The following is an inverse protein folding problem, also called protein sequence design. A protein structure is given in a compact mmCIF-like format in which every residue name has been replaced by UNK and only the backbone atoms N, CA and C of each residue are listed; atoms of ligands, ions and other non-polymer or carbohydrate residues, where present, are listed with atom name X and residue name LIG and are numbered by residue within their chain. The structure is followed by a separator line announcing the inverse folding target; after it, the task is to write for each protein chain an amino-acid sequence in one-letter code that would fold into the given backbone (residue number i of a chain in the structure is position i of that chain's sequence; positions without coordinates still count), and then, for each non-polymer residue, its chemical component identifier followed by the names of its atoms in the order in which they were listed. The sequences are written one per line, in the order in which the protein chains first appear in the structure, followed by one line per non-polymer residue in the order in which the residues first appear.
data_IF_660926525517
#
_entry.id   IF_660926525517
#
_cell.length_a   1.000
_cell.length_b   1.000
_cell.length_c   1.000
_cell.angle_alpha   90.00
_cell.angle_beta   90.00
_cell.angle_gamma   90.00
#
_symmetry.space_group_name_H-M   'P 1'
#
loop_
_entity.id
_entity.type
_entity.pdbx_description
1 polymer ?
#
# COMPACT_ATOMS: atom_id res chain seq x y z
N UNK A 1 -12.21 21.88 -28.46
CA UNK A 1 -11.52 22.26 -27.86
C UNK A 1 -10.65 23.57 -27.28
N UNK A 2 -10.76 24.28 -26.68
CA UNK A 2 -9.89 25.74 -25.80
C UNK A 2 -8.74 25.74 -25.38
N UNK A 3 -7.41 25.70 -25.93
CA UNK A 3 -6.02 26.28 -25.49
C UNK A 3 -6.16 27.08 -24.26
N UNK A 4 -6.53 27.03 -22.91
CA UNK A 4 -6.37 27.89 -21.71
C UNK A 4 -5.49 27.88 -21.11
N UNK A 5 -5.07 28.58 -20.35
CA UNK A 5 -3.91 28.62 -18.93
C UNK A 5 -4.70 28.10 -17.99
N UNK A 6 -4.25 28.12 -17.00
CA UNK A 6 -4.65 27.82 -15.67
C UNK A 6 -5.22 28.88 -14.50
N UNK A 7 -4.54 29.94 -15.04
CA UNK A 7 -4.88 31.02 -14.14
C UNK A 7 -6.28 31.75 -14.67
N UNK A 8 -6.29 31.38 -16.11
CA UNK A 8 -7.86 32.10 -16.95
C UNK A 8 -9.15 31.07 -15.85
N UNK A 9 -8.95 30.22 -15.80
CA UNK A 9 -9.49 29.22 -15.62
C UNK A 9 -9.99 28.84 -13.57
N UNK A 10 -8.70 28.77 -13.10
CA UNK A 10 -8.73 28.15 -11.51
C UNK A 10 -8.32 28.93 -10.75
N UNK A 11 -8.70 29.46 -9.67
CA UNK A 11 -7.91 30.03 -8.56
C UNK A 11 -7.17 29.75 -7.21
N UNK A 12 -5.90 30.43 -7.05
CA UNK A 12 -5.63 30.04 -5.78
C UNK A 12 -6.35 30.74 -4.36
N UNK A 13 -7.31 29.92 -3.92
CA UNK A 13 -8.15 30.67 -2.32
C UNK A 13 -7.15 30.57 -1.48
N UNK A 14 -7.26 32.01 -0.78
CA UNK A 14 -6.59 32.30 0.29
C UNK A 14 -7.45 33.13 1.06
N UNK A 15 -8.42 32.05 1.76
CA UNK A 15 -8.74 31.91 3.25
C UNK A 15 -8.23 31.81 4.18
N UNK A 16 -7.87 32.60 5.02
CA UNK A 16 -6.54 32.61 6.28
C UNK A 16 -7.09 32.59 7.17
N UNK A 17 -7.11 31.58 8.23
CA UNK A 17 -7.84 31.53 9.88
C UNK A 17 -6.62 31.29 10.47
N UNK A 18 -6.72 31.74 11.69
CA UNK A 18 -6.18 31.15 13.18
C UNK A 18 -5.92 30.30 13.40
N UNK A 19 -5.42 29.45 13.59
CA UNK A 19 -5.67 27.65 14.47
C UNK A 19 -5.89 27.47 15.44
N UNK A 20 -5.58 28.22 16.12
CA UNK A 20 -5.74 27.93 17.39
C UNK A 20 -7.09 28.84 18.06
N UNK A 21 -8.02 29.78 17.11
CA UNK A 21 -9.15 30.29 17.57
C UNK A 21 -10.40 29.85 16.55
N UNK A 22 -9.83 28.93 15.57
CA UNK A 22 -10.85 28.57 14.33
C UNK A 22 -11.25 27.46 15.07
N UNK A 23 -12.62 27.23 14.61
CA UNK A 23 -13.75 26.02 15.07
C UNK A 23 -13.42 24.93 13.71
N UNK A 24 -11.99 24.53 14.07
CA UNK A 24 -11.96 23.52 12.92
C UNK A 24 -10.98 21.88 13.86
N UNK A 25 -11.54 20.83 13.32
CA UNK A 25 -11.02 19.48 14.01
C UNK A 25 -9.65 19.10 12.69
N UNK A 26 -9.56 19.86 11.33
CA UNK A 26 -8.58 18.21 10.52
C UNK A 26 -7.94 19.45 9.96
N UNK A 27 -6.32 18.57 9.67
CA UNK A 27 -5.78 19.54 8.95
C UNK A 27 -5.06 18.43 8.08
N UNK A 28 -4.60 19.13 6.69
CA UNK A 28 -3.64 18.12 5.83
C UNK A 28 -2.47 18.82 5.77
N UNK A 29 -0.98 17.57 5.95
CA UNK A 29 0.37 17.93 5.83
C UNK A 29 0.41 16.87 4.62
N UNK A 30 1.44 17.60 3.95
CA UNK A 30 2.27 16.60 2.92
C UNK A 30 2.44 15.24 3.38
N UNK A 31 2.24 14.44 4.57
CA UNK A 31 1.71 13.21 4.81
C UNK A 31 0.62 12.52 4.64
N UNK A 32 -0.51 13.12 4.60
CA UNK A 32 -1.48 13.17 4.05
C UNK A 32 -2.28 12.75 2.73
N UNK A 33 -0.81 13.26 2.00
CA UNK A 33 -1.37 13.18 0.34
C UNK A 33 -0.65 11.49 -0.09
N UNK A 34 -1.64 10.45 -0.66
CA UNK A 34 -1.07 9.27 -1.85
C UNK A 34 -0.56 9.92 -2.86
N UNK A 35 0.36 9.35 -3.34
CA UNK A 35 0.75 9.53 -4.72
C UNK A 35 -0.34 9.20 -5.98
N UNK A 36 -0.91 10.62 -6.56
CA UNK A 36 -1.52 10.03 -7.95
C UNK A 36 -2.94 10.17 -7.17
N UNK A 37 -3.40 10.46 -5.79
CA UNK A 37 -4.54 10.21 -5.96
C UNK A 37 -5.69 11.32 -5.95
N UNK A 38 -7.16 10.70 -6.18
CA UNK A 38 -8.08 11.72 -6.61
C UNK A 38 -8.79 12.44 -5.22
N UNK A 39 -8.64 11.79 -4.53
CA UNK A 39 -9.93 11.71 -3.30
C UNK A 39 -8.67 11.53 -1.90
N UNK A 40 -8.51 12.79 -0.93
CA UNK A 40 -7.72 12.81 -0.06
C UNK A 40 -8.55 12.41 1.27
N UNK A 41 -8.15 11.50 1.74
CA UNK A 41 -8.94 11.05 2.57
C UNK A 41 -8.47 11.01 3.99
N UNK A 42 -6.94 10.83 3.51
CA UNK A 42 -6.12 10.64 5.21
C UNK A 42 -6.59 12.47 6.06
N UNK A 43 -6.43 12.62 7.28
CA UNK A 43 -6.06 13.72 7.58
C UNK A 43 -5.68 13.60 9.25
N UNK A 44 -4.94 14.58 10.03
CA UNK A 44 -4.50 15.03 11.14
C UNK A 44 -5.48 15.56 11.87
N UNK A 45 -5.63 15.09 13.28
CA UNK A 45 -6.74 16.02 13.96
C UNK A 45 -5.50 17.46 14.43
N UNK A 46 -6.38 18.45 14.49
CA UNK A 46 -5.82 19.55 15.17
C UNK A 46 -5.13 19.95 16.52
N UNK A 47 -6.19 19.11 17.25
CA UNK A 47 -6.31 19.09 19.00
C UNK A 47 -4.95 18.30 19.18
N UNK A 48 -3.80 19.00 20.27
CA UNK A 48 -2.93 17.82 20.45
C UNK A 48 -1.80 17.54 19.32
N UNK A 49 -2.12 18.09 18.61
CA UNK A 49 -0.88 17.91 17.52
C UNK A 49 0.22 18.87 17.25
N UNK A 50 1.39 19.32 16.64
CA UNK A 50 2.91 19.88 16.79
C UNK A 50 2.93 20.58 15.68
N UNK A 51 1.64 20.54 14.77
CA UNK A 51 1.80 21.49 13.18
C UNK A 51 2.05 22.86 13.95
N UNK A 52 2.85 23.53 12.92
CA UNK A 52 3.92 24.70 12.73
C UNK A 52 2.64 26.12 12.53
N UNK A 53 2.78 27.04 12.78
CA UNK A 53 2.42 28.45 12.20
C UNK A 53 1.55 28.68 10.99
N UNK A 54 2.63 27.82 10.16
CA UNK A 54 2.28 27.94 8.31
C UNK A 54 0.94 26.94 8.35
N UNK A 55 0.19 26.24 8.82
CA UNK A 55 -1.08 25.73 8.98
C UNK A 55 -2.02 26.98 9.16
N UNK A 56 -2.58 27.80 8.50
CA UNK A 56 -3.44 28.57 8.53
C UNK A 56 -4.45 28.88 7.35
N UNK A 57 -4.08 27.78 6.34
CA UNK A 57 -5.35 27.97 5.15
C UNK A 57 -6.31 27.46 4.91
N UNK A 58 -7.42 27.84 5.33
CA UNK A 58 -9.27 27.05 5.68
C UNK A 58 -9.27 26.43 3.80
N UNK A 59 -9.56 25.34 4.12
CA UNK A 59 -9.97 24.56 2.66
C UNK A 59 -11.54 24.12 3.36
N UNK A 60 -12.52 23.68 2.27
CA UNK A 60 -13.52 23.12 2.42
C UNK A 60 -13.80 22.28 1.32
N UNK A 61 -15.10 21.42 2.19
CA UNK A 61 -15.29 20.10 0.65
C UNK A 61 -15.92 21.10 -0.60
N UNK A 62 -15.05 19.37 -1.39
CA UNK A 62 -15.34 20.28 -2.93
C UNK A 62 -13.93 21.51 -3.08
N UNK A 63 -12.83 21.48 -2.47
CA UNK A 63 -11.42 22.41 -2.87
C UNK A 63 -10.83 20.86 -3.49
N UNK A 64 -10.22 21.50 -4.03
CA UNK A 64 -8.85 20.96 -4.97
C UNK A 64 -7.73 21.67 -3.88
N UNK A 65 -6.93 20.42 -3.23
CA UNK A 65 -5.48 20.87 -2.62
C UNK A 65 -4.36 20.27 -3.55
N UNK A 66 -3.57 21.39 -3.81
CA UNK A 66 -2.67 21.09 -4.69
C UNK A 66 -1.28 21.53 -4.09
N UNK A 67 -0.04 20.13 -3.80
CA UNK A 67 0.93 20.66 -3.01
C UNK A 67 1.86 20.84 -4.20
N UNK A 68 2.51 22.60 -3.33
CA UNK A 68 3.56 23.09 -4.33
C UNK A 68 5.25 22.46 -4.36
N UNK A 69 5.36 21.74 -2.90
CA UNK A 69 6.72 20.82 -2.72
C UNK A 69 6.45 19.30 -3.52
N UNK A 70 7.91 18.67 -4.47
CA UNK A 70 7.94 17.75 -4.38
C UNK A 70 6.85 16.86 -5.47
N UNK A 71 6.93 18.06 -7.21
CA UNK A 71 5.91 17.33 -7.66
C UNK A 71 6.03 16.00 -8.29
N UNK A 72 7.18 15.57 -8.28
CA UNK A 72 7.22 13.80 -8.83
C UNK A 72 6.75 13.16 -7.92
N UNK A 73 5.93 13.59 -6.64
CA UNK A 73 5.41 12.86 -6.17
C UNK A 73 3.33 12.89 -6.08
N UNK A 74 3.20 13.50 -7.38
CA UNK A 74 1.71 14.00 -7.85
C UNK A 74 0.91 13.90 -6.67
N UNK A 75 1.09 15.10 -5.82
CA UNK A 75 0.20 15.59 -4.46
C UNK A 75 -0.37 16.32 -5.25
N UNK A 76 -1.85 16.20 -5.59
CA UNK A 76 -3.02 17.03 -5.79
C UNK A 76 -4.39 16.10 -5.43
N UNK A 77 -5.55 16.60 -5.11
CA UNK A 77 -6.50 15.80 -4.70
C UNK A 77 -7.82 16.67 -4.12
N UNK A 78 -9.03 16.27 -4.63
CA UNK A 78 -10.09 16.68 -3.76
C UNK A 78 -10.51 16.12 -1.97
N UNK A 79 -11.30 17.43 -1.26
CA UNK A 79 -11.59 17.40 -0.02
C UNK A 79 -13.09 16.50 -0.10
N UNK A 80 -13.45 15.81 0.99
CA UNK A 80 -14.35 16.39 1.19
C UNK A 80 -15.27 16.49 2.74
N UNK A 81 -14.43 17.25 3.24
CA UNK A 81 -14.37 17.96 4.55
C UNK A 81 -13.93 19.26 4.98
N UNK A 82 -13.81 20.23 5.71
CA UNK A 82 -13.22 20.98 5.74
C UNK A 82 -12.20 21.07 7.06
N UNK A 83 -11.24 22.06 6.91
CA UNK A 83 -9.68 22.03 7.64
C UNK A 83 -9.31 23.01 7.28
N UNK A 84 -7.80 22.55 7.86
CA UNK A 84 -6.57 23.75 7.39
C UNK A 84 -5.72 23.14 6.55
N UNK A 85 -4.77 23.60 5.70
CA UNK A 85 -3.30 23.12 5.22
C UNK A 85 -2.63 24.31 5.19
N UNK A 86 -1.14 23.76 5.54
CA UNK A 86 -0.19 24.66 5.27
C UNK A 86 0.04 25.89 3.73
N UNK A 87 0.41 26.78 3.84
CA UNK A 87 0.66 27.12 2.96
C UNK A 87 1.70 27.04 1.32
N UNK A 88 2.28 25.71 2.17
CA UNK A 88 2.82 25.10 1.07
C UNK A 88 1.92 24.28 -0.38
N UNK A 89 0.29 24.36 0.43
CA UNK A 89 -0.46 23.77 -0.40
C UNK A 89 -1.79 24.47 -0.62
N UNK A 90 -1.61 24.78 -2.06
CA UNK A 90 -2.28 25.40 -2.28
C UNK A 90 -4.06 25.04 -2.84
N UNK A 91 -5.15 25.92 -2.37
CA UNK A 91 -6.53 25.47 -2.29
C UNK A 91 -7.27 26.13 -3.63
N UNK A 92 -7.54 25.05 -4.63
CA UNK A 92 -7.94 25.41 -5.76
C UNK A 92 -9.11 25.62 -6.47
N UNK A 93 -9.66 26.80 -6.60
CA UNK A 93 -11.33 26.52 -7.20
C UNK A 93 -11.27 26.85 -8.39
N UNK A 94 -12.13 26.41 -9.52
CA UNK A 94 -12.56 26.99 -10.53
C UNK A 94 -13.24 28.60 -10.90
N UNK A 95 -13.27 29.34 -11.23
CA UNK A 95 -13.09 30.59 -11.37
C UNK A 95 -14.47 30.85 -12.10
N UNK A 96 -15.52 29.91 -12.83
CA UNK A 96 -16.64 30.19 -13.56
C UNK A 96 -17.16 28.58 -13.79
N UNK A 97 -17.58 27.97 -13.07
CA UNK A 97 -18.15 26.74 -13.46
C UNK A 97 -19.01 26.31 -14.61
N UNK A 98 -19.02 27.56 -15.26
CA UNK A 98 -19.81 27.37 -16.93
C UNK A 98 -18.67 27.25 -17.90
N UNK A 99 -17.81 27.63 -17.58
CA UNK A 99 -16.28 27.32 -18.15
C UNK A 99 -15.43 25.84 -18.06
N UNK A 100 -15.21 25.84 -16.39
CA UNK A 100 -14.78 24.76 -15.89
C UNK A 100 -15.21 23.75 -14.33
N UNK A 101 -15.51 22.85 -14.65
CA UNK A 101 -16.45 21.97 -13.85
C UNK A 101 -15.42 21.99 -12.50
N UNK A 102 -15.97 22.23 -11.30
CA UNK A 102 -15.16 21.89 -10.33
C UNK A 102 -15.01 20.61 -9.74
N UNK A 103 -15.60 19.90 -10.11
CA UNK A 103 -15.77 18.53 -9.88
C UNK A 103 -14.96 17.57 -11.11
N UNK A 104 -14.38 18.21 -12.34
CA UNK A 104 -13.45 18.33 -12.92
C UNK A 104 -11.92 18.63 -13.26
N UNK A 105 -11.11 20.08 -12.01
CA UNK A 105 -10.29 20.11 -11.85
C UNK A 105 -9.80 19.02 -11.54
N UNK A 106 -10.07 17.99 -10.41
CA UNK A 106 -8.97 17.13 -10.04
C UNK A 106 -8.28 16.23 -10.63
N UNK A 107 -9.19 15.70 -12.20
CA UNK A 107 -8.44 15.14 -12.97
C UNK A 107 -7.52 15.55 -13.85
N UNK A 108 -7.63 16.73 -13.79
CA UNK A 108 -7.05 17.75 -14.73
C UNK A 108 -4.95 17.37 -13.76
N UNK A 109 -5.31 17.98 -12.80
CA UNK A 109 -3.88 17.69 -11.89
C UNK A 109 -3.40 16.31 -11.62
N UNK A 110 -4.33 15.37 -12.49
CA UNK A 110 -3.61 14.26 -12.28
C UNK A 110 -3.27 13.40 -13.85
N UNK A 111 -3.21 14.11 -14.55
CA UNK A 111 -2.55 14.16 -15.81
C UNK A 111 -1.52 14.15 -15.81
N UNK A 112 -0.71 13.05 -16.67
CA UNK A 112 1.19 13.34 -17.16
C UNK A 112 1.61 14.60 -17.75
N UNK A 113 0.70 15.28 -18.35
CA UNK A 113 0.94 16.58 -19.10
C UNK A 113 0.97 17.62 -17.99
N UNK A 114 0.32 17.49 -17.23
CA UNK A 114 -0.02 18.55 -15.83
C UNK A 114 2.00 18.45 -15.35
N UNK A 115 1.62 17.10 -14.72
CA UNK A 115 3.39 16.71 -13.76
C UNK A 115 4.56 16.84 -14.88
N UNK A 116 4.40 16.70 -16.06
CA UNK A 116 5.64 16.95 -16.29
C UNK A 116 6.01 18.37 -16.66
N UNK A 117 5.15 19.21 -16.94
CA UNK A 117 4.60 20.46 -16.84
C UNK A 117 5.53 20.84 -15.57
N UNK A 118 5.35 20.68 -14.60
CA UNK A 118 5.15 21.03 -13.06
C UNK A 118 6.97 20.51 -13.06
N UNK A 119 7.15 18.85 -13.56
CA UNK A 119 8.63 18.69 -12.97
C UNK A 119 9.79 19.81 -14.00
N UNK A 120 9.09 19.88 -15.25
CA UNK A 120 10.18 21.02 -16.22
C UNK A 120 10.30 22.34 -15.54
N UNK A 121 9.53 22.34 -14.83
CA UNK A 121 9.44 24.16 -14.24
C UNK A 121 10.12 24.25 -12.34
N UNK A 122 10.05 23.11 -11.84
CA UNK A 122 10.21 23.22 -10.54
C UNK A 122 11.84 23.27 -9.73
N UNK A 123 11.60 24.40 -9.28
CA UNK A 123 12.91 25.57 -8.24
C UNK A 123 13.58 24.25 -7.09
N UNK A 124 14.31 24.77 -7.15
CA UNK A 124 15.43 24.43 -5.80
C UNK A 124 16.22 23.34 -5.95
N UNK A 125 17.05 22.85 -5.22
CA UNK A 125 18.07 21.58 -5.45
C UNK A 125 18.10 20.33 -4.47
N UNK A 126 17.32 20.73 -3.38
CA UNK A 126 16.92 19.59 -2.45
C UNK A 126 15.93 19.43 -2.21
N UNK A 127 14.93 20.05 -1.84
CA UNK A 127 13.82 20.64 -2.02
C UNK A 127 13.01 21.10 -2.95
N UNK A 128 12.55 20.37 -3.64
CA UNK A 128 12.17 21.13 -5.27
C UNK A 128 10.34 21.84 -4.81
N UNK A 129 10.16 22.53 -5.39
CA UNK A 129 8.81 23.51 -5.49
C UNK A 129 8.88 24.13 -6.58
N UNK A 130 7.44 24.40 -7.10
CA UNK A 130 6.33 25.72 -7.56
C UNK A 130 6.06 26.45 -6.97
N UNK A 131 6.31 27.64 -7.25
CA UNK A 131 5.46 29.05 -6.65
C UNK A 131 3.98 28.95 -7.62
N UNK A 132 2.66 29.29 -6.83
CA UNK A 132 1.84 29.27 -7.53
C UNK A 132 1.72 29.98 -9.30
N UNK A 133 2.23 31.59 -8.86
CA UNK A 133 3.01 32.17 -10.31
C UNK A 133 3.44 31.10 -11.17
N UNK A 134 4.17 29.84 -11.44
CA UNK A 134 4.63 29.20 -12.43
C UNK A 134 3.54 27.97 -12.40
N UNK A 135 2.39 27.78 -11.60
CA UNK A 135 1.33 26.48 -12.03
C UNK A 135 0.37 27.62 -12.83
N UNK A 136 0.45 28.70 -12.88
CA UNK A 136 -0.82 29.96 -13.47
C UNK A 136 -0.17 29.84 -14.98
N UNK A 137 1.18 29.30 -15.04
CA UNK A 137 1.45 29.65 -16.97
C UNK A 137 0.78 27.96 -17.40
N UNK A 138 0.81 27.01 -16.57
CA UNK A 138 0.19 25.95 -17.31
C UNK A 138 -0.53 25.84 -18.22
N UNK A 139 -0.92 25.81 -19.21
CA UNK A 139 -1.62 25.69 -20.74
C UNK A 139 -1.85 24.02 -21.27
N UNK A 140 -3.40 23.88 -21.12
CA UNK A 140 -4.19 22.72 -21.53
C UNK A 140 -5.25 22.68 -21.89
N UNK A 141 -5.75 21.83 -23.30
CA UNK A 141 -6.97 22.21 -24.00
C UNK A 141 -8.04 21.63 -23.32
N UNK A 142 -8.91 22.54 -23.38
CA UNK A 142 -9.93 22.67 -22.19
C UNK A 142 -11.22 21.67 -22.72
N UNK A 143 -12.04 20.74 -22.99
CA UNK A 143 -13.16 20.14 -23.58
C UNK A 143 -13.95 21.21 -23.48
N UNK A 144 -15.39 21.66 -23.79
CA UNK A 144 -16.58 22.11 -23.97
C UNK A 144 -17.68 21.64 -22.91
N UNK A 145 -18.45 22.52 -22.35
CA UNK A 145 -18.86 21.94 -20.57
C UNK A 145 -19.10 20.71 -20.80
N UNK A 146 -20.39 20.43 -22.12
CA UNK A 146 -21.06 19.46 -22.04
C UNK A 146 -20.10 18.17 -21.73
N UNK A 147 -18.98 18.08 -22.64
CA UNK A 147 -18.41 17.16 -22.38
C UNK A 147 -17.21 16.81 -21.32
N UNK A 148 -17.30 17.84 -20.59
CA UNK A 148 -16.27 18.14 -19.36
C UNK A 148 -17.83 17.37 -17.95
N UNK A 149 -18.97 17.69 -18.59
CA UNK A 149 -20.05 16.93 -17.57
C UNK A 149 -20.16 15.40 -18.10
N UNK A 150 -19.82 14.99 -18.77
CA UNK A 150 -20.15 13.59 -19.45
C UNK A 150 -19.02 13.03 -18.95
N UNK A 151 -17.77 13.35 -19.13
CA UNK A 151 -16.16 12.74 -18.64
C UNK A 151 -15.76 12.62 -16.66
N UNK A 152 -16.59 13.67 -16.74
CA UNK A 152 -16.68 14.17 -15.34
C UNK A 152 -17.27 13.32 -14.20
N UNK A 153 -18.55 12.65 -15.35
CA UNK A 153 -19.32 11.96 -14.39
C UNK A 153 -19.33 9.75 -14.68
N UNK A 154 -18.40 9.98 -15.75
CA UNK A 154 -17.47 8.73 -16.34
C UNK A 154 -16.45 8.50 -15.38
N UNK A 155 -15.90 9.56 -15.22
CA UNK A 155 -14.43 9.44 -14.35
C UNK A 155 -14.26 9.25 -12.70
N UNK A 156 -15.81 9.85 -12.20
CA UNK A 156 -16.22 9.71 -11.00
C UNK A 156 -16.77 8.30 -10.32
N UNK A 157 -17.11 7.97 -11.33
CA UNK A 157 -17.60 6.56 -11.35
C UNK A 157 -16.74 5.56 -11.28
N UNK A 158 -15.89 5.66 -12.09
CA UNK A 158 -14.49 4.60 -12.27
C UNK A 158 -13.88 4.73 -11.13
N UNK A 159 -13.52 6.03 -10.52
CA UNK A 159 -12.98 6.44 -9.22
C UNK A 159 -13.83 5.66 -7.91
N UNK A 160 -15.30 5.94 -7.97
CA UNK A 160 -16.14 5.45 -6.97
C UNK A 160 -15.81 3.92 -6.78
N UNK A 161 -15.74 3.22 -7.97
CA UNK A 161 -15.55 1.81 -8.50
C UNK A 161 -14.02 0.97 -7.84
N UNK A 162 -13.49 2.02 -8.13
CA UNK A 162 -11.82 1.45 -8.03
C UNK A 162 -11.53 1.75 -5.92
N UNK A 163 -12.12 2.30 -5.57
CA UNK A 163 -12.54 2.90 -3.97
C UNK A 163 -12.91 1.61 -3.46
N UNK A 164 -14.30 1.23 -3.73
CA UNK A 164 -14.92 0.57 -3.69
C UNK A 164 -14.36 -1.06 -3.79
N UNK A 165 -13.55 -1.48 -4.58
CA UNK A 165 -12.37 -2.37 -4.75
C UNK A 165 -11.47 -2.43 -4.24
N UNK A 166 -10.65 -1.30 -3.69
CA UNK A 166 -9.75 -1.32 -2.38
C UNK A 166 -10.20 -1.66 -1.42
N UNK A 167 -11.33 -1.04 -0.89
CA UNK A 167 -12.32 -1.71 0.52
C UNK A 167 -12.39 -3.17 0.54
N UNK A 168 -13.20 -3.37 -0.75
CA UNK A 168 -13.39 -4.77 -0.46
C UNK A 168 -11.91 -6.02 -0.45
N UNK A 169 -11.22 -5.81 -1.06
CA UNK A 169 -9.85 -6.08 -0.72
C UNK A 169 -9.30 -6.29 0.76
N UNK A 170 -9.32 -5.10 1.52
CA UNK A 170 -9.55 -4.66 3.11
C UNK A 170 -10.41 -5.71 3.60
N UNK A 171 -11.25 -5.48 3.51
CA UNK A 171 -12.65 -6.60 4.03
C UNK A 171 -12.76 -8.38 3.92
N UNK A 172 -11.31 -8.37 2.48
CA UNK A 172 -11.54 -9.95 2.46
C UNK A 172 -9.88 -10.37 3.22
N UNK A 173 -9.33 -9.31 3.35
CA UNK A 173 -8.14 -9.80 4.44
C UNK A 173 -8.71 -9.58 6.05
N UNK A 174 -9.85 -8.77 6.64
CA UNK A 174 -10.33 -8.88 7.59
C UNK A 174 -10.85 -10.50 7.86
N UNK A 175 -11.62 -10.64 6.73
CA UNK A 175 -12.61 -11.96 6.85
C UNK A 175 -11.67 -13.00 6.80
N UNK A 176 -10.45 -13.42 6.44
CA UNK A 176 -9.74 -14.47 6.44
C UNK A 176 -9.42 -14.21 7.92
N UNK A 177 -9.13 -13.03 8.58
CA UNK A 177 -8.45 -13.42 10.11
C UNK A 177 -9.78 -13.58 11.05
N UNK A 178 -11.11 -13.02 10.69
CA UNK A 178 -12.13 -13.27 11.58
C UNK A 178 -12.68 -15.24 11.41
N UNK A 179 -12.94 -15.38 10.19
CA UNK A 179 -12.62 -16.73 10.08
C UNK A 179 -11.82 -17.83 10.67
N UNK A 180 -10.47 -17.20 10.60
CA UNK A 180 -9.44 -17.99 11.56
C UNK A 180 -9.34 -18.07 13.09
N UNK A 181 -10.40 -16.90 13.20
CA UNK A 181 -10.38 -17.14 15.45
C UNK A 181 -12.04 -17.94 15.36
N UNK A 182 -12.60 -17.59 14.61
CA UNK A 182 -14.04 -18.48 14.45
C UNK A 182 -13.54 -20.21 14.64
N UNK A 183 -12.74 -20.45 13.46
CA UNK A 183 -12.28 -21.81 13.08
C UNK A 183 -11.53 -22.38 14.49
N UNK A 184 -10.92 -21.83 14.93
CA UNK A 184 -9.26 -21.84 15.54
C UNK A 184 -9.90 -21.38 17.01
N UNK A 185 -10.41 -20.09 17.12
CA UNK A 185 -10.72 -19.69 18.52
C UNK A 185 -9.20 -18.53 18.95
N UNK A 186 -9.52 -17.88 20.01
CA UNK A 186 -8.14 -17.43 20.44
C UNK A 186 -7.32 -18.35 20.98
N UNK A 187 -5.91 -17.81 20.22
CA UNK A 187 -4.46 -18.79 20.49
C UNK A 187 -4.11 -18.54 21.89
N UNK A 188 -4.53 -17.15 22.19
CA UNK A 188 -3.76 -16.23 23.49
C UNK A 188 -4.08 -16.96 24.92
N UNK A 189 -5.40 -17.71 24.79
CA UNK A 189 -6.23 -17.74 26.01
C UNK A 189 -6.72 -19.86 25.36
N UNK A 190 -6.27 -20.13 24.47
CA UNK A 190 -6.49 -21.61 23.59
C UNK A 190 -7.66 -21.48 24.33
N UNK A 191 -8.87 -20.81 23.94
CA UNK A 191 -9.99 -21.32 23.74
C UNK A 191 -11.34 -21.86 23.54
N UNK A 192 -10.41 -22.86 22.35
CA UNK A 192 -10.96 -24.09 21.94
C UNK A 192 -10.62 -25.61 22.36
N UNK A 193 -9.59 -25.23 23.20
CA UNK A 193 -8.72 -26.19 24.16
C UNK A 193 -7.96 -27.76 23.03
N UNK A 194 -7.79 -26.81 22.20
CA UNK A 194 -6.90 -27.65 21.31
C UNK A 194 -5.43 -27.98 21.95
N UNK A 195 -4.99 -29.51 21.85
CA UNK A 195 -3.67 -29.65 22.46
C UNK A 195 -2.60 -28.82 21.50
N UNK A 196 -1.88 -28.58 22.63
CA UNK A 196 -0.47 -27.54 22.46
C UNK A 196 0.57 -28.90 22.11
N UNK A 197 1.37 -28.18 21.19
CA UNK A 197 2.04 -28.75 19.76
C UNK A 197 3.11 -28.06 20.12
N UNK A 198 4.36 -28.19 20.20
CA UNK A 198 6.01 -27.77 19.92
C UNK A 198 5.92 -27.74 18.64
N UNK A 199 6.49 -26.67 18.34
CA UNK A 199 7.03 -26.28 16.23
C UNK A 199 7.10 -27.32 15.97
N UNK A 200 8.52 -28.49 16.74
CA UNK A 200 9.29 -29.74 15.77
C UNK A 200 7.95 -31.18 15.73
N UNK A 201 6.60 -30.97 16.30
CA UNK A 201 6.02 -31.50 16.13
C UNK A 201 4.99 -31.54 14.75
N UNK A 202 4.85 -30.28 14.20
CA UNK A 202 4.01 -30.01 13.05
C UNK A 202 4.44 -29.30 12.18
N UNK A 203 6.12 -28.89 12.21
CA UNK A 203 7.29 -27.97 10.98
C UNK A 203 8.43 -28.18 11.77
N UNK A 204 9.30 -28.01 10.29
CA UNK A 204 10.65 -28.47 10.26
C UNK A 204 11.22 -27.32 9.90
N UNK A 205 12.45 -26.61 10.54
CA UNK A 205 13.13 -25.29 9.58
C UNK A 205 14.04 -26.57 8.70
N UNK A 206 13.54 -26.09 7.25
CA UNK A 206 14.26 -26.96 6.28
C UNK A 206 15.46 -26.26 5.79
N UNK A 207 16.64 -26.71 6.50
CA UNK A 207 18.03 -25.52 6.19
C UNK A 207 18.73 -26.10 5.21
N UNK A 208 18.21 -26.57 4.65
CA UNK A 208 19.21 -27.19 2.96
C UNK A 208 20.05 -26.26 2.07
N UNK A 209 21.19 -25.65 2.56
CA UNK A 209 22.02 -24.87 1.77
C UNK A 209 22.83 -25.21 0.72
N UNK A 210 23.01 -24.22 -0.36
CA UNK A 210 23.26 -24.51 -1.71
C UNK A 210 24.55 -23.23 -1.72
N UNK A 211 25.68 -24.03 -2.35
CA UNK A 211 26.53 -22.97 -3.35
C UNK A 211 26.92 -23.32 -4.84
N UNK A 212 25.94 -24.00 -5.25
CA UNK A 212 25.93 -24.66 -6.61
C UNK A 212 25.66 -22.96 -7.12
N UNK A 213 25.67 -22.41 -7.58
CA UNK A 213 24.75 -21.20 -8.58
C UNK A 213 24.90 -21.44 -9.98
N UNK A 214 25.79 -22.43 -10.20
CA UNK A 214 26.40 -22.79 -11.69
C UNK A 214 24.62 -23.43 -12.14
N UNK A 215 24.14 -24.67 -11.10
CA UNK A 215 23.12 -25.40 -11.10
C UNK A 215 21.62 -24.25 -11.01
N UNK A 216 21.46 -23.41 -10.39
CA UNK A 216 20.87 -22.96 -10.02
C UNK A 216 20.84 -21.77 -10.13
N UNK A 217 21.46 -21.48 -11.65
CA UNK A 217 21.62 -20.20 -12.35
C UNK A 217 20.56 -18.92 -12.66
N UNK A 218 19.10 -20.09 -12.99
CA UNK A 218 17.75 -19.60 -13.83
C UNK A 218 16.91 -19.73 -12.87
N UNK A 219 17.14 -20.24 -11.75
CA UNK A 219 16.52 -20.23 -10.70
C UNK A 219 15.95 -18.91 -9.88
N UNK A 220 14.47 -18.94 -9.25
CA UNK A 220 14.28 -17.30 -8.53
C UNK A 220 15.21 -17.50 -7.35
N UNK A 221 15.56 -16.35 -7.08
CA UNK A 221 16.52 -15.63 -5.79
C UNK A 221 15.66 -14.92 -4.98
N UNK A 222 15.07 -15.93 -3.92
CA UNK A 222 14.05 -14.35 -3.14
C UNK A 222 14.66 -14.01 -1.80
N UNK A 223 15.04 -12.53 -2.01
CA UNK A 223 15.63 -12.20 -1.04
C UNK A 223 14.72 -11.14 -0.02
N UNK A 224 15.10 -11.01 1.46
CA UNK A 224 14.01 -10.33 1.93
C UNK A 224 13.62 -9.38 1.93
N UNK A 225 13.81 -8.87 0.46
CA UNK A 225 12.89 -7.43 0.45
C UNK A 225 12.28 -7.42 -1.05
N UNK A 226 12.52 -9.02 -1.48
CA UNK A 226 11.32 -9.37 -2.58
C UNK A 226 10.03 -9.77 -1.47
N UNK A 227 10.05 -10.13 -0.51
CA UNK A 227 8.71 -10.17 0.45
C UNK A 227 7.97 -9.05 1.19
N UNK A 228 6.83 -8.69 0.66
CA UNK A 228 6.22 -7.83 1.05
C UNK A 228 5.77 -7.74 2.62
N UNK A 229 5.84 -6.48 3.08
CA UNK A 229 5.53 -7.03 4.44
C UNK A 229 4.04 -7.25 4.93
N UNK A 230 3.57 -8.29 5.72
CA UNK A 230 2.13 -8.32 6.56
C UNK A 230 1.50 -8.93 5.40
N UNK A 231 1.87 -9.18 4.59
CA UNK A 231 1.43 -10.14 3.24
C UNK A 231 1.74 -11.35 2.66
N UNK A 232 3.25 -11.26 2.65
CA UNK A 232 3.69 -12.15 2.22
C UNK A 232 4.32 -12.28 0.87
N UNK A 233 3.37 -11.22 0.00
CA UNK A 233 3.38 -11.30 -2.00
C UNK A 233 5.01 -11.11 -1.97
N UNK A 234 5.15 -11.90 -2.89
CA UNK A 234 6.79 -12.01 -3.74
C UNK A 234 6.69 -11.44 -4.78
N UNK A 235 7.54 -10.29 -4.81
CA UNK A 235 7.68 -9.16 -5.78
C UNK A 235 8.84 -8.89 -6.06
N UNK A 236 9.24 -8.48 -7.35
CA UNK A 236 10.66 -8.05 -7.40
C UNK A 236 11.98 -8.76 -7.39
N UNK A 237 11.70 -10.06 -7.01
CA UNK A 237 12.78 -11.00 -7.36
C UNK A 237 13.53 -11.30 -8.39
N UNK A 238 14.77 -11.82 -8.64
CA UNK A 238 15.49 -12.33 -10.31
C UNK A 238 15.78 -13.64 -9.73
N UNK A 239 16.76 -13.63 -10.79
CA UNK A 239 17.04 -15.06 -10.78
C UNK A 239 18.71 -14.98 -9.90
N UNK A 240 19.18 -16.15 -9.92
CA UNK A 240 21.04 -16.24 -8.77
C UNK A 240 21.45 -15.39 -9.88
N UNK A 241 21.48 -16.04 -11.38
CA UNK A 241 22.43 -14.93 -12.21
C UNK A 241 22.58 -13.55 -12.06
N UNK A 242 21.35 -13.15 -12.01
CA UNK A 242 21.27 -11.60 -12.67
C UNK A 242 21.51 -11.05 -11.20
N UNK A 243 21.24 -12.09 -9.79
CA UNK A 243 21.26 -11.38 -8.52
C UNK A 243 22.86 -11.24 -8.06
N UNK A 244 24.20 -12.12 -9.20
CA UNK A 244 25.36 -12.30 -8.77
C UNK A 244 25.29 -13.08 -7.33
N UNK A 245 24.77 -13.95 -7.44
CA UNK A 245 24.46 -14.70 -5.76
C UNK A 245 26.16 -15.52 -5.49
N UNK A 246 26.75 -15.21 -4.75
CA UNK A 246 27.92 -15.64 -3.71
C UNK A 246 28.00 -15.50 -3.01
N UNK A 247 27.10 -16.16 -1.76
CA UNK A 247 26.88 -16.12 -0.89
C UNK A 247 26.08 -17.69 -0.23
N UNK A 248 26.13 -18.45 0.52
CA UNK A 248 25.11 -19.67 0.59
C UNK A 248 23.93 -19.01 0.64
N UNK A 249 22.92 -20.04 0.16
CA UNK A 249 21.46 -19.69 0.19
C UNK A 249 20.58 -20.81 0.32
N UNK A 250 19.54 -21.35 0.86
CA UNK A 250 18.75 -22.10 1.39
C UNK A 250 17.96 -22.56 0.01
N UNK A 251 17.61 -23.66 -0.40
CA UNK A 251 16.91 -24.38 -1.34
C UNK A 251 15.39 -24.37 -0.91
N UNK A 252 14.42 -24.14 -1.42
CA UNK A 252 12.77 -24.39 -1.49
C UNK A 252 12.41 -24.94 -2.74
N UNK A 253 11.14 -25.34 -2.03
CA UNK A 253 10.23 -25.99 -3.15
C UNK A 253 8.71 -25.25 -2.54
N UNK A 254 7.93 -25.25 -3.32
CA UNK A 254 6.20 -25.03 -3.39
C UNK A 254 5.58 -25.46 -2.15
N UNK A 255 6.18 -26.60 -1.35
CA UNK A 255 6.28 -26.98 -0.30
C UNK A 255 6.60 -26.40 1.53
N UNK A 256 7.34 -24.69 1.10
CA UNK A 256 8.05 -24.65 2.16
C UNK A 256 7.10 -23.45 2.30
N UNK A 257 7.08 -22.92 2.95
CA UNK A 257 7.12 -21.51 3.84
C UNK A 257 8.58 -20.42 3.90
N UNK A 258 8.45 -19.28 3.49
CA UNK A 258 9.56 -18.46 3.79
C UNK A 258 9.58 -17.32 4.63
N UNK A 259 10.09 -17.63 5.74
CA UNK A 259 10.02 -16.73 7.20
C UNK A 259 11.11 -15.70 7.27
N UNK A 260 11.04 -14.59 7.37
CA UNK A 260 12.03 -13.76 7.18
C UNK A 260 12.60 -13.70 8.97
N UNK A 261 14.27 -13.88 9.00
CA UNK A 261 14.05 -14.14 10.29
C UNK A 261 14.82 -12.56 11.21
N UNK A 262 15.25 -11.11 9.80
CA UNK A 262 15.37 -10.07 10.25
C UNK A 262 14.12 -9.15 10.44
N UNK A 263 14.37 -8.45 11.08
CA UNK A 263 13.07 -7.51 11.47
C UNK A 263 11.68 -8.11 11.23
N UNK A 264 11.30 -9.07 12.59
CA UNK A 264 10.49 -10.19 12.39
C UNK A 264 9.40 -8.95 12.77
N UNK A 265 9.25 -7.94 12.96
CA UNK A 265 7.94 -6.59 13.05
C UNK A 265 7.15 -6.37 11.50
N UNK A 266 7.90 -7.04 10.88
CA UNK A 266 7.89 -6.31 9.52
C UNK A 266 6.83 -7.94 8.56
N UNK A 267 6.51 -8.76 9.74
CA UNK A 267 5.63 -9.89 9.19
C UNK A 267 5.80 -10.44 8.23
N UNK A 268 7.00 -10.64 7.62
CA UNK A 268 7.11 -11.42 6.16
C UNK A 268 7.26 -12.78 5.86
N UNK A 269 6.17 -13.00 5.85
CA UNK A 269 5.96 -14.76 5.53
C UNK A 269 5.44 -15.13 4.29
N UNK A 270 6.50 -15.58 3.14
CA UNK A 270 6.16 -15.82 1.73
C UNK A 270 5.64 -17.49 1.41
N UNK A 271 4.78 -17.85 0.65
CA UNK A 271 4.27 -18.80 0.27
C UNK A 271 4.67 -18.89 -1.41
N UNK A 272 5.33 -19.33 -1.44
CA UNK A 272 6.18 -19.46 -2.98
C UNK A 272 5.34 -20.70 -3.51
N UNK A 273 5.16 -21.12 -5.08
CA UNK A 273 4.58 -21.52 -5.75
C UNK A 273 5.46 -21.94 -7.38
N UNK A 274 6.55 -21.46 -6.54
CA UNK A 274 7.91 -22.37 -7.60
C UNK A 274 8.58 -22.93 -6.62
N UNK A 275 10.16 -23.57 -7.24
CA UNK A 275 11.10 -23.91 -6.57
C UNK A 275 12.37 -22.93 -7.00
N UNK A 276 13.28 -22.52 -5.46
CA UNK A 276 14.08 -21.73 -5.87
C UNK A 276 14.90 -21.30 -4.90
N UNK A 277 16.21 -20.51 -4.46
CA UNK A 277 17.20 -20.54 -3.60
C UNK A 277 16.17 -19.24 -2.40
N UNK A 278 16.45 -19.22 -1.28
CA UNK A 278 16.77 -18.11 -0.65
C UNK A 278 17.04 -17.35 0.19
N UNK A 279 17.21 -16.11 0.84
CA UNK A 279 18.75 -15.55 1.48
C UNK A 279 18.65 -16.29 2.78
N UNK A 280 20.06 -16.50 3.00
CA UNK A 280 20.39 -16.90 4.48
C UNK A 280 20.00 -16.47 5.63
N UNK A 281 19.22 -15.22 5.17
CA UNK A 281 18.25 -14.12 6.36
C UNK A 281 17.25 -14.63 6.42
N UNK A 282 16.81 -15.88 5.79
CA UNK A 282 15.34 -16.48 5.99
C UNK A 282 15.19 -17.71 6.25
N UNK A 283 14.43 -18.60 6.63
CA UNK A 283 14.27 -19.67 6.95
C UNK A 283 12.76 -20.50 6.28
N UNK A 284 13.70 -21.32 5.47
CA UNK A 284 12.62 -22.29 4.20
C UNK A 284 12.10 -23.14 5.52
N UNK A 285 10.59 -23.26 6.16
CA UNK A 285 9.82 -23.85 7.16
C UNK A 285 8.86 -25.08 5.57
N UNK A 286 9.10 -25.95 6.42
CA UNK A 286 8.72 -27.18 6.43
C UNK A 286 7.08 -28.06 6.67
N UNK A 287 6.33 -27.60 6.37
CA UNK A 287 5.40 -28.30 7.27
C UNK A 287 5.16 -29.46 7.47
N UNK A 288 4.83 -30.52 8.54
CA UNK A 288 4.27 -31.99 8.56
C UNK A 288 3.02 -32.59 8.12
N UNK A 289 3.25 -32.52 6.63
CA UNK A 289 1.64 -32.94 6.30
C UNK A 289 1.10 -33.87 7.12
N UNK A 290 1.28 -34.62 7.72
CA UNK A 290 0.77 -35.60 8.27
C UNK A 290 -0.23 -35.05 9.57
N UNK A 291 0.21 -33.56 9.98
CA UNK A 291 -0.70 -32.84 11.09
C UNK A 291 -1.04 -31.14 10.92
N UNK A 292 -0.16 -30.69 9.93
CA UNK A 292 0.14 -29.30 9.82
C UNK A 292 -0.12 -28.99 8.57
N UNK A 293 -1.73 -28.38 7.95
CA UNK A 293 -1.70 -27.69 6.38
C UNK A 293 -0.43 -26.36 6.29
N UNK A 294 0.02 -26.30 5.30
CA UNK A 294 0.99 -24.97 5.16
C UNK A 294 0.42 -23.67 5.05
N UNK A 295 -0.75 -23.36 4.22
CA UNK A 295 -1.39 -22.51 4.33
C UNK A 295 -2.14 -21.55 5.88
N UNK A 296 -2.67 -23.13 6.66
CA UNK A 296 -2.90 -22.82 7.78
C UNK A 296 -1.60 -22.34 8.92
N UNK A 297 -0.89 -23.20 8.89
CA UNK A 297 0.40 -22.39 9.38
C UNK A 297 1.41 -20.88 9.11
N UNK A 298 1.28 -20.88 7.53
CA UNK A 298 1.59 -19.52 7.10
C UNK A 298 0.78 -18.35 7.90
N UNK A 299 -0.70 -18.32 7.65
CA UNK A 299 -1.17 -17.56 8.42
C UNK A 299 -1.20 -17.86 10.22
N UNK A 300 -1.14 -19.21 11.36
CA UNK A 300 -0.42 -18.83 12.04
C UNK A 300 0.56 -17.56 12.31
N UNK A 301 1.37 -17.99 11.37
CA UNK A 301 2.64 -17.44 11.40
C UNK A 301 2.78 -16.07 11.49
N UNK A 302 1.91 -15.74 10.43
CA UNK A 302 1.29 -14.05 10.41
C UNK A 302 0.61 -13.75 11.49
N UNK A 303 -0.06 -14.22 12.56
CA UNK A 303 -0.62 -14.26 13.10
C UNK A 303 -0.07 -13.25 14.78
N UNK A 304 -1.09 -12.41 15.04
CA UNK A 304 -0.15 -12.04 16.33
C UNK A 304 0.18 -12.56 17.47
N UNK A 305 -0.46 -13.63 17.30
CA UNK A 305 0.07 -14.79 18.85
C UNK A 305 1.58 -14.63 18.11
N UNK A 306 1.90 -15.41 17.46
CA UNK A 306 3.18 -15.59 16.98
C UNK A 306 4.27 -14.46 16.80
N UNK A 307 3.64 -13.58 16.18
CA UNK A 307 4.32 -12.31 16.68
C UNK A 307 4.86 -11.54 17.55
N UNK A 308 3.39 -11.73 18.84
CA UNK A 308 4.01 -11.60 20.15
C UNK A 308 5.15 -12.22 20.42
N UNK A 309 4.98 -13.12 19.99
CA UNK A 309 6.08 -14.46 20.97
C UNK A 309 7.65 -13.80 19.93
N UNK A 310 7.46 -13.97 18.90
CA UNK A 310 8.83 -13.93 17.92
C UNK A 310 9.48 -12.45 18.84
N UNK A 311 8.28 -11.36 18.92
CA UNK A 311 8.81 -9.99 19.38
C UNK A 311 9.26 -9.99 20.76
N UNK A 312 9.75 -10.76 21.64
CA UNK A 312 9.65 -10.77 22.79
C UNK A 312 11.56 -11.09 23.36
N UNK A 313 11.60 -11.65 21.72
CA UNK A 313 13.47 -11.86 21.87
C UNK A 313 13.95 -10.73 20.92
N UNK A 314 13.34 -10.22 20.81
CA UNK A 314 13.88 -8.90 19.29
C UNK A 314 13.95 -7.53 20.04
N UNK A 315 13.60 -6.94 21.00
CA UNK A 315 13.29 -5.95 22.50
C UNK A 315 14.58 -5.22 22.33
N UNK A 316 15.68 -5.42 21.84
CA UNK A 316 16.65 -4.68 22.07
C UNK A 316 17.81 -4.76 20.98
N UNK A 317 17.81 -4.46 19.94
CA UNK A 317 18.38 -4.09 18.80
C UNK A 317 18.32 -3.71 17.54
N UNK A 318 18.65 -2.57 16.89
CA UNK A 318 18.59 -1.72 15.72
C UNK A 318 17.85 -2.34 14.55
N UNK A 319 18.62 -3.67 14.39
CA UNK A 319 18.14 -4.57 13.39
C UNK A 319 17.83 -5.84 13.67
N UNK A 320 16.76 -6.35 14.65
CA UNK A 320 16.39 -7.55 15.38
C UNK A 320 16.25 -8.52 14.32
N UNK A 321 16.93 -9.18 15.11
CA UNK A 321 17.38 -11.00 14.24
C UNK A 321 17.04 -12.25 15.42
N UNK A 322 16.18 -12.76 14.55
CA UNK A 322 15.53 -14.13 15.17
C UNK A 322 16.42 -15.66 14.82
N UNK A 323 16.84 -16.28 15.73
CA UNK A 323 17.52 -16.96 15.78
C UNK A 323 16.60 -18.61 15.59
N UNK A 324 17.70 -20.03 15.19
CA UNK A 324 16.88 -20.92 14.94
C UNK A 324 15.79 -21.30 15.92
N UNK A 325 17.04 -21.85 17.75
CA UNK A 325 16.47 -22.43 18.52
C UNK A 325 15.31 -21.23 18.77
N UNK A 326 14.71 -19.89 18.75
CA UNK A 326 13.60 -18.97 18.76
C UNK A 326 12.64 -19.68 18.12
N UNK A 327 12.79 -19.85 16.60
CA UNK A 327 11.84 -20.07 16.08
C UNK A 327 11.31 -21.51 16.64
N UNK A 328 11.66 -22.49 16.59
CA UNK A 328 11.35 -23.78 16.98
C UNK A 328 10.92 -24.07 18.32
N UNK A 329 11.85 -23.02 19.37
CA UNK A 329 10.55 -22.80 20.15
C UNK A 329 9.36 -22.64 20.55
N UNK A 330 8.55 -22.19 19.50
CA UNK A 330 7.93 -21.86 19.69
C UNK A 330 6.31 -23.15 20.14
N UNK A 331 5.17 -22.60 20.76
CA UNK A 331 4.13 -24.18 20.93
C UNK A 331 2.90 -22.96 20.69
N UNK A 332 2.32 -24.10 19.66
CA UNK A 332 0.64 -23.48 19.39
C UNK A 332 -0.39 -24.50 19.53
N UNK A 333 -1.72 -24.37 20.57
CA UNK A 333 -2.54 -25.06 20.19
C UNK A 333 -2.90 -25.49 18.34
N UNK A 334 -3.02 -26.67 18.59
CA UNK A 334 -2.83 -27.62 16.92
C UNK A 334 -4.31 -28.37 16.66
N UNK A 335 -5.41 -27.73 15.99
CA UNK A 335 -6.83 -28.15 15.32
C UNK A 335 -6.10 -29.29 14.60
N UNK A 336 -7.31 -30.27 14.63
CA UNK A 336 -7.27 -31.27 13.92
C UNK A 336 -7.19 -30.96 12.08
N UNK A 337 -6.21 -31.68 11.44
CA UNK A 337 -5.84 -31.50 10.06
C UNK A 337 -6.68 -31.03 9.33
N UNK A 338 -8.18 -31.91 9.25
CA UNK A 338 -9.10 -31.81 8.20
C UNK A 338 -9.83 -30.21 8.66
N UNK A 339 -9.68 -29.92 9.69
CA UNK A 339 -10.45 -28.39 10.69
C UNK A 339 -9.24 -27.26 9.13
N UNK A 340 -8.44 -27.72 9.27
CA UNK A 340 -7.11 -26.67 8.92
C UNK A 340 -7.47 -26.48 7.19
N UNK A 341 -7.39 -27.96 6.80
CA UNK A 341 -7.57 -28.02 5.21
C UNK A 341 -9.07 -27.22 4.72
N UNK A 342 -10.04 -27.63 5.63
CA UNK A 342 -11.57 -26.87 5.75
C UNK A 342 -10.80 -25.30 5.48
N UNK A 343 -9.72 -24.55 6.33
CA UNK A 343 -10.02 -23.40 6.35
C UNK A 343 -8.62 -22.95 5.54
N UNK A 344 -7.88 -24.14 4.80
CA UNK A 344 -7.11 -23.16 3.46
C UNK A 344 -8.13 -23.28 2.41
N UNK A 345 -8.81 -24.88 1.80
CA UNK A 345 -9.52 -24.22 1.03
C UNK A 345 -10.29 -22.37 1.03
N UNK A 346 -10.64 -22.48 2.43
CA UNK A 346 -11.61 -21.05 2.72
C UNK A 346 -10.77 -19.86 1.90
N UNK A 347 -9.72 -20.36 2.71
CA UNK A 347 -8.29 -19.06 2.25
C UNK A 347 -7.88 -18.94 0.62
N UNK A 348 -7.61 -20.12 -0.04
CA UNK A 348 -7.21 -20.53 -1.40
C UNK A 348 -8.41 -19.86 -1.93
N UNK A 349 -9.85 -19.41 -1.84
CA UNK A 349 -10.71 -18.80 -2.62
C UNK A 349 -10.65 -17.35 -2.01
N UNK A 350 -10.75 -16.76 -1.16
CA UNK A 350 -10.37 -15.62 -0.56
C UNK A 350 -9.17 -14.90 -1.62
N UNK A 351 -7.72 -16.04 -1.81
CA UNK A 351 -6.92 -15.13 -2.22
C UNK A 351 -7.23 -14.77 -3.79
N UNK A 352 -7.74 -15.98 -4.15
CA UNK A 352 -8.12 -15.84 -5.72
C UNK A 352 -8.99 -14.76 -5.75
N UNK A 353 -10.09 -14.43 -5.08
CA UNK A 353 -10.97 -13.04 -5.57
C UNK A 353 -10.25 -12.15 -5.04
N UNK A 354 -9.68 -11.80 -3.96
CA UNK A 354 -8.25 -10.25 -3.89
C UNK A 354 -7.33 -10.41 -5.37
N UNK A 355 -7.31 -11.40 -5.82
CA UNK A 355 -6.39 -11.33 -6.99
C UNK A 355 -7.32 -11.18 -8.05
N UNK A 356 -8.13 -11.37 -8.26
CA UNK A 356 -9.14 -10.97 -9.43
C UNK A 356 -9.44 -9.34 -9.05
N UNK A 357 -9.44 -8.63 -7.78
CA UNK A 357 -9.80 -7.56 -7.01
C UNK A 357 -9.02 -6.45 -7.86
N UNK A 358 -7.51 -6.92 -7.70
CA UNK A 358 -6.68 -6.46 -7.92
C UNK A 358 -6.63 -5.92 -9.49
N UNK A 359 -6.32 -7.26 -10.50
CA UNK A 359 -6.52 -6.97 -11.80
C UNK A 359 -7.70 -5.80 -12.36
N UNK A 360 -8.49 -6.05 -11.41
CA UNK A 360 -9.99 -4.91 -11.51
C UNK A 360 -9.30 -3.34 -11.29
N UNK A 361 -8.86 -3.51 -9.98
CA UNK A 361 -8.28 -1.91 -9.57
C UNK A 361 -7.57 -1.52 -10.98
N UNK A 362 -6.61 -2.55 -11.44
CA UNK A 362 -5.61 -1.84 -12.38
C UNK A 362 -6.26 -1.75 -13.74
N UNK A 363 -7.29 -2.21 -13.99
CA UNK A 363 -8.01 -2.43 -15.29
C UNK A 363 -8.79 -1.04 -15.04
N UNK A 364 -9.81 -0.89 -14.13
CA UNK A 364 -10.05 1.22 -13.98
C UNK A 364 -9.40 1.68 -13.98
N UNK A 365 -8.20 1.82 -13.25
CA UNK A 365 -7.05 2.94 -13.19
C UNK A 365 -6.55 3.13 -14.39
N UNK A 366 -6.66 2.10 -15.43
CA UNK A 366 -5.43 2.15 -16.56
C UNK A 366 -6.92 2.81 -17.19
N UNK A 367 -7.80 2.24 -17.63
CA UNK A 367 -9.28 3.48 -18.16
C UNK A 367 -9.02 4.48 -17.94
N UNK A 368 -9.21 4.72 -16.46
CA UNK A 368 -9.19 6.35 -16.32
C UNK A 368 -7.69 6.72 -16.38
N UNK A 369 -6.80 6.04 -16.73
CA UNK A 369 -5.75 7.30 -17.49
C UNK A 369 -5.84 7.41 -19.01
N UNK A 370 -6.18 6.38 -19.78
CA UNK A 370 -6.70 6.68 -21.17
C UNK A 370 -7.50 7.98 -21.08
N UNK A 371 -8.58 7.90 -20.50
CA UNK A 371 -9.82 8.53 -20.58
C UNK A 371 -9.40 10.49 -20.14
N UNK A 372 -8.68 10.56 -19.41
CA UNK A 372 -7.59 12.02 -19.26
C UNK A 372 -6.84 11.93 -20.14
N UNK A 373 -6.42 11.11 -20.94
CA UNK A 373 -5.15 11.30 -21.54
C UNK A 373 -5.44 11.87 -23.26
N UNK A 374 -6.36 11.50 -23.64
CA UNK A 374 -7.25 11.38 -24.77
C UNK A 374 -7.61 12.64 -24.87
N UNK A 375 -8.37 13.48 -23.69
CA UNK A 375 -8.47 14.79 -24.06
C UNK A 375 -7.64 16.06 -23.63
N UNK A 376 -6.51 15.39 -23.24
CA UNK A 376 -5.49 16.48 -22.88
C UNK A 376 -3.92 16.30 -23.76
N UNK A 377 -3.87 15.83 -24.82
CA UNK A 377 -2.81 14.99 -24.99
C UNK A 377 -2.41 15.43 -26.80
N UNK A 378 -3.81 16.61 -26.95
CA UNK A 378 -3.67 17.22 -28.76
C UNK A 378 -3.58 18.77 -28.56
#
# INVERSE_FOLDING_TARGET
MALVKLKDVVMRVKDKVDRDTADLDFYIGGEHFDYAEICISRRGVIQGSTIGPAFHMRFQPGDVLLMSRNPHLRKAGVVDFEGICSDVSYVCRTKDENVLLQRYLPFIFQTDHFWDFAESNKKGSTNFFLNWSDFEKYEFNLPPIEIQRELTELLWAAENTKLAYVDLLRQTDELVKSQFIEMFGDYTCNSKQWPIASFNDFAKIDANMTTDYEFYADYPHIGIDSIEKDTGVLSGYRTVKEDNVISGKYVFTPKHIIYSKIRPNLNKVALPDFEGVCSADAYPILPNDENCNRLYLAVLLRSQFFLDYILGFSARSNMPKVNRKQVEGFKAPLPPLELQESFASFFEQSDKSKFELKQAIERVTNLMKSLMQQDFAN
#
